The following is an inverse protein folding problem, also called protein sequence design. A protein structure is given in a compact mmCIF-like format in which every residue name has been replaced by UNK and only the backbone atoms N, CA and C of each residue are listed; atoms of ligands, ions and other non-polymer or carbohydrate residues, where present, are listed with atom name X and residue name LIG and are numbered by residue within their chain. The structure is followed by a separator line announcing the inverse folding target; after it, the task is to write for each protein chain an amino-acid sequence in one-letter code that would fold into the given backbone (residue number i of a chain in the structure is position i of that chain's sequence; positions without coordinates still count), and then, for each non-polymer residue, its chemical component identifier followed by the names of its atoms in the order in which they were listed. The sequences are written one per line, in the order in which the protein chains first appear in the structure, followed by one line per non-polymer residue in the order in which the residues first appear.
data_IF_979657964398
#
_entry.id   IF_979657964398
#
_cell.length_a   1.000
_cell.length_b   1.000
_cell.length_c   1.000
_cell.angle_alpha   90.00
_cell.angle_beta   90.00
_cell.angle_gamma   90.00
#
_symmetry.space_group_name_H-M   'P 1'
#
loop_
_entity.id
_entity.type
_entity.pdbx_description
1 polymer ?
#
# COMPACT_ATOMS: atom_id res chain seq x y z
N UNK A 1 0.52 11.58 13.83
CA UNK A 1 0.72 11.51 12.63
C UNK A 1 1.16 9.82 12.12
N UNK A 2 0.77 9.26 11.58
CA UNK A 2 1.40 8.01 11.27
C UNK A 2 0.98 7.38 10.29
N UNK A 3 1.96 6.41 9.21
CA UNK A 3 1.24 5.67 8.18
C UNK A 3 0.61 4.59 8.50
N UNK A 4 -0.39 4.25 7.31
CA UNK A 4 -1.32 2.88 7.51
C UNK A 4 -0.95 1.97 6.25
N UNK A 5 -1.17 0.84 6.41
CA UNK A 5 -0.65 0.38 5.14
C UNK A 5 -0.78 -1.31 5.02
N UNK A 6 -1.66 -1.77 4.01
CA UNK A 6 -2.42 -3.04 3.74
C UNK A 6 -1.46 -4.25 3.62
N UNK A 7 -0.43 -4.67 4.13
CA UNK A 7 0.19 -5.47 4.24
C UNK A 7 0.27 -6.60 5.42
N UNK A 8 0.22 -7.53 4.73
CA UNK A 8 -0.29 -8.79 4.97
C UNK A 8 1.07 -9.74 5.11
N UNK A 9 1.56 -10.59 6.24
CA UNK A 9 2.68 -11.32 5.95
C UNK A 9 2.25 -12.59 5.32
N UNK A 10 2.93 -13.16 4.22
CA UNK A 10 3.10 -14.49 3.69
C UNK A 10 1.90 -14.30 2.28
N UNK A 11 1.12 -13.18 1.97
CA UNK A 11 0.55 -12.91 0.98
C UNK A 11 0.77 -12.87 -0.56
N UNK A 12 2.19 -12.49 -0.47
CA UNK A 12 3.25 -12.27 -1.37
C UNK A 12 4.59 -12.49 -0.53
N UNK A 13 5.51 -13.11 -1.94
CA UNK A 13 6.77 -13.66 -1.76
C UNK A 13 7.75 -11.91 -1.31
N UNK A 14 7.26 -10.94 -0.98
CA UNK A 14 7.77 -9.90 -0.52
C UNK A 14 7.28 -9.55 0.31
N UNK A 15 6.37 -10.22 1.12
CA UNK A 15 5.83 -9.61 2.25
C UNK A 15 5.99 -10.68 3.40
N UNK A 16 7.39 -10.42 3.65
CA UNK A 16 8.44 -11.07 4.75
C UNK A 16 8.76 -10.25 6.36
N UNK A 17 8.82 -10.18 7.33
CA UNK A 17 9.30 -9.23 8.55
C UNK A 17 10.55 -9.16 7.84
N UNK A 18 11.04 -9.33 7.33
CA UNK A 18 12.61 -9.38 6.58
C UNK A 18 11.98 -7.66 5.94
N UNK A 19 11.39 -8.05 5.58
CA UNK A 19 11.03 -6.88 4.28
C UNK A 19 10.30 -5.74 5.07
N UNK A 20 9.34 -5.70 6.14
CA UNK A 20 9.01 -5.10 6.71
C UNK A 20 10.15 -4.29 7.59
N UNK A 21 10.85 -5.04 8.32
CA UNK A 21 11.98 -4.45 8.74
C UNK A 21 12.81 -3.39 8.07
N UNK A 22 13.26 -3.41 6.99
CA UNK A 22 13.83 -2.93 5.82
C UNK A 22 13.02 -1.46 5.37
N UNK A 23 11.62 -1.72 5.36
CA UNK A 23 10.27 -0.96 5.26
C UNK A 23 10.65 0.17 6.18
N UNK A 24 10.64 -0.56 7.57
CA UNK A 24 10.67 0.67 9.04
C UNK A 24 11.56 1.24 8.78
N UNK A 25 13.06 0.71 8.14
CA UNK A 25 14.30 1.79 8.35
C UNK A 25 14.54 2.93 8.09
N UNK A 26 13.26 3.68 6.87
CA UNK A 26 12.90 4.49 6.08
C UNK A 26 12.39 5.72 6.96
N UNK A 27 11.77 5.19 8.21
CA UNK A 27 10.63 6.41 8.36
C UNK A 27 10.61 5.90 10.11
N UNK A 28 10.87 7.49 10.90
CA UNK A 28 10.40 7.13 12.29
C UNK A 28 9.17 7.28 12.38
N UNK A 29 8.20 7.60 11.71
CA UNK A 29 7.06 7.70 11.85
C UNK A 29 6.33 6.23 12.11
N UNK A 30 5.31 5.84 13.31
CA UNK A 30 4.33 4.85 13.60
C UNK A 30 4.00 4.31 12.37
N UNK A 31 4.11 3.41 11.53
CA UNK A 31 3.47 2.40 11.40
C UNK A 31 2.05 1.22 11.34
N UNK A 32 1.28 1.81 10.92
CA UNK A 32 0.40 0.89 11.15
C UNK A 32 -0.78 -0.54 10.06
N UNK A 33 -0.38 -1.64 10.89
CA UNK A 33 -0.46 -2.89 9.63
C UNK A 33 -2.16 -3.41 10.26
N UNK A 34 -3.22 -2.65 9.54
CA UNK A 34 -3.94 -3.33 10.27
C UNK A 34 -4.81 -4.93 9.69
N UNK A 35 -4.41 -5.69 8.74
CA UNK A 35 -4.31 -6.62 8.67
C UNK A 35 -2.97 -8.03 8.47
N UNK A 36 -1.69 -7.22 9.23
CA UNK A 36 -1.21 -8.05 8.73
C UNK A 36 -0.51 -9.29 9.36
N UNK A 37 -1.89 -9.83 10.25
CA UNK A 37 -1.96 -11.59 10.76
C UNK A 37 -2.79 -11.83 9.97
N UNK A 38 -3.82 -11.03 8.99
CA UNK A 38 -4.58 -12.18 8.37
C UNK A 38 -4.27 -12.45 7.36
N UNK A 39 -5.34 -13.55 6.64
CA UNK A 39 -5.36 -14.29 5.56
C UNK A 39 -6.20 -13.66 4.31
N UNK A 40 -5.92 -13.88 2.90
CA UNK A 40 -6.36 -13.75 2.24
C UNK A 40 -8.23 -13.20 2.26
N UNK A 41 -9.25 -14.79 2.74
CA UNK A 41 -10.36 -14.68 3.13
C UNK A 41 -10.49 -13.84 4.60
N UNK A 42 -9.88 -13.71 5.78
CA UNK A 42 -10.36 -12.35 6.37
C UNK A 42 -10.05 -11.30 5.90
N UNK A 43 -9.50 -10.92 5.24
CA UNK A 43 -8.97 -9.94 5.00
C UNK A 43 -10.54 -9.45 3.67
N UNK A 44 -10.87 -10.41 2.60
CA UNK A 44 -12.04 -10.74 1.85
C UNK A 44 -13.13 -10.23 2.58
N UNK A 45 -13.19 -11.32 3.94
CA UNK A 45 -14.71 -10.93 4.65
C UNK A 45 -14.60 -9.53 5.62
N UNK A 46 -13.18 -9.23 6.08
CA UNK A 46 -13.50 -7.64 6.27
C UNK A 46 -13.82 -6.31 5.28
N UNK A 47 -13.58 -6.91 4.39
CA UNK A 47 -13.86 -5.95 2.79
C UNK A 47 -15.63 -5.91 2.51
N UNK A 48 -16.35 -7.00 2.71
CA UNK A 48 -17.50 -7.57 2.70
C UNK A 48 -18.10 -6.61 3.83
N UNK A 49 -17.91 -6.99 4.80
CA UNK A 49 -18.23 -6.10 5.96
C UNK A 49 -18.89 -4.73 5.88
N UNK A 50 -17.66 -3.96 5.63
CA UNK A 50 -17.18 -2.43 5.60
C UNK A 50 -17.77 -2.35 4.44
N UNK A 51 -18.16 -2.38 3.44
CA UNK A 51 -19.18 -2.54 2.25
C UNK A 51 -17.71 -2.13 1.23
N UNK A 52 -16.45 -1.97 1.13
CA UNK A 52 -15.31 -1.81 0.50
C UNK A 52 -14.93 -2.95 -0.66
N UNK A 53 -16.08 -4.16 -0.47
CA UNK A 53 -15.10 -5.54 -1.54
C UNK A 53 -15.65 -5.15 -3.03
N UNK A 54 -16.75 -4.55 -3.48
CA UNK A 54 -17.48 -4.53 -4.93
C UNK A 54 -16.56 -3.39 -5.81
N UNK A 55 -15.77 -2.73 -4.48
CA UNK A 55 -15.13 -1.47 -5.16
C UNK A 55 -13.83 -2.03 -5.27
N UNK A 56 -13.05 -2.84 -4.36
CA UNK A 56 -12.02 -3.56 -4.61
C UNK A 56 -11.61 -4.45 -5.73
N UNK A 57 -13.24 -5.04 -6.23
CA UNK A 57 -12.66 -6.36 -7.63
C UNK A 57 -13.11 -5.70 -8.67
N UNK A 58 -13.20 -4.03 -8.87
CA UNK A 58 -13.19 -3.54 -9.85
C UNK A 58 -11.97 -3.95 -11.32
N UNK A 59 -12.47 -3.79 -12.43
CA UNK A 59 -11.17 -4.46 -13.16
C UNK A 59 -10.13 -3.54 -13.52
N UNK A 60 -9.68 -3.23 -12.75
CA UNK A 60 -8.71 -2.07 -12.72
C UNK A 60 -6.95 -2.55 -12.81
N UNK A 61 -5.93 -2.21 -13.72
CA UNK A 61 -4.92 -3.05 -13.79
C UNK A 61 -4.25 -2.64 -12.22
N UNK A 62 -3.72 -3.81 -12.03
CA UNK A 62 -2.32 -3.32 -10.41
C UNK A 62 -1.20 -3.53 -10.98
N UNK A 63 -0.49 -2.76 -10.21
CA UNK A 63 0.79 -2.60 -10.59
C UNK A 63 1.73 -4.44 -10.56
N UNK A 64 1.28 -5.23 -9.72
CA UNK A 64 2.17 -6.27 -9.78
C UNK A 64 1.71 -7.44 -10.91
N UNK A 65 1.15 -6.96 -11.86
CA UNK A 65 0.60 -8.08 -12.92
C UNK A 65 1.73 -7.26 -14.38
N UNK A 66 2.34 -5.94 -13.83
CA UNK A 66 3.22 -5.23 -14.73
C UNK A 66 4.57 -5.40 -14.43
N UNK A 67 4.82 -5.02 -13.28
CA UNK A 67 6.24 -5.54 -12.58
C UNK A 67 6.59 -6.70 -11.58
N UNK A 68 6.27 -7.68 -12.56
CA UNK A 68 6.74 -9.22 -11.88
C UNK A 68 8.48 -9.72 -12.12
N UNK A 69 9.29 -9.05 -10.79
CA UNK A 69 10.19 -9.65 -11.42
C UNK A 69 10.51 -11.62 -11.03
N UNK A 70 11.15 -12.04 -11.43
CA UNK A 70 11.31 -13.97 -11.92
C UNK A 70 11.81 -14.07 -11.11
N UNK A 71 12.91 -13.34 -9.89
CA UNK A 71 12.70 -13.90 -8.23
C UNK A 71 12.67 -12.51 -7.33
N UNK A 72 11.47 -12.72 -6.63
CA UNK A 72 11.89 -11.61 -5.69
C UNK A 72 12.56 -12.04 -4.72
N UNK A 73 12.70 -10.58 -4.05
CA UNK A 73 13.74 -10.35 -2.89
C UNK A 73 12.85 -10.62 -1.54
N UNK A 74 12.97 -11.86 -0.64
CA UNK A 74 12.34 -12.22 0.32
C UNK A 74 12.82 -11.77 1.69
N UNK A 75 14.55 -11.69 1.54
CA UNK A 75 15.34 -10.55 3.06
C UNK A 75 16.67 -9.57 2.09
N UNK A 76 15.66 -8.81 2.18
CA UNK A 76 16.05 -7.02 1.31
C UNK A 76 16.89 -6.79 2.91
N UNK A 77 17.89 -6.13 2.33
CA UNK A 77 18.63 -5.64 3.08
C UNK A 77 19.12 -3.89 2.95
N UNK A 78 19.23 -3.39 4.16
CA UNK A 78 19.05 -2.01 3.91
C UNK A 78 19.96 -1.10 2.89
N UNK A 79 21.87 -2.00 3.48
CA UNK A 79 22.59 -1.37 2.39
C UNK A 79 22.57 -1.51 1.01
N UNK A 80 22.16 -2.52 0.67
CA UNK A 80 21.71 -2.93 -0.63
C UNK A 80 20.43 -1.84 -1.27
N UNK A 81 19.23 -1.90 -0.91
CA UNK A 81 18.27 -0.81 -1.01
C UNK A 81 18.91 0.60 -1.43
N UNK A 82 19.82 1.03 -0.44
CA UNK A 82 20.22 2.43 -0.25
C UNK A 82 21.48 2.44 -1.89
N UNK A 83 21.83 1.40 -1.95
CA UNK A 83 22.69 1.65 -3.05
C UNK A 83 22.06 1.76 -4.36
N UNK A 84 20.75 1.20 -4.65
CA UNK A 84 20.22 1.33 -5.59
C UNK A 84 19.14 2.53 -5.84
N UNK A 85 19.22 3.32 -4.33
CA UNK A 85 18.28 4.06 -4.18
C UNK A 85 19.34 5.13 -5.11
N UNK A 86 20.39 5.28 -4.37
CA UNK A 86 21.63 6.06 -4.77
C UNK A 86 21.86 6.24 -6.34
N UNK A 87 20.98 5.90 -7.15
CA UNK A 87 21.31 5.87 -8.61
C UNK A 87 20.26 6.58 -9.08
N UNK A 88 19.30 7.49 -8.55
CA UNK A 88 18.11 8.04 -8.48
C UNK A 88 18.17 9.28 -8.06
N UNK A 89 17.90 10.41 -8.12
CA UNK A 89 17.47 11.46 -7.63
C UNK A 89 16.25 11.76 -6.82
N UNK A 90 15.85 11.09 -5.86
CA UNK A 90 14.71 10.71 -5.34
C UNK A 90 14.91 12.56 -4.17
N UNK A 91 15.03 13.00 -4.13
CA UNK A 91 14.72 14.24 -3.54
C UNK A 91 14.13 15.08 -4.53
N UNK A 92 14.28 14.61 -5.65
CA UNK A 92 14.18 15.37 -7.04
C UNK A 92 12.53 15.16 -7.36
N UNK A 93 12.73 14.03 -7.10
CA UNK A 93 10.96 12.63 -7.61
C UNK A 93 10.11 13.00 -6.46
N UNK A 94 10.72 13.16 -4.96
CA UNK A 94 9.43 12.96 -3.91
C UNK A 94 8.86 14.56 -4.66
N UNK A 95 9.87 15.97 -4.58
CA UNK A 95 9.91 17.63 -5.03
C UNK A 95 8.76 17.29 -6.54
N UNK A 96 9.26 16.69 -7.21
CA UNK A 96 8.14 16.58 -8.17
C UNK A 96 6.54 16.09 -8.43
N UNK A 97 6.53 15.30 -7.15
CA UNK A 97 5.32 14.57 -6.80
C UNK A 97 4.34 15.10 -6.23
N UNK A 98 5.06 16.14 -5.06
CA UNK A 98 4.51 16.95 -4.38
C UNK A 98 3.99 18.83 -4.75
N UNK A 99 4.64 18.78 -5.93
CA UNK A 99 4.47 20.14 -6.58
C UNK A 99 3.40 19.62 -7.27
N UNK A 100 3.11 17.94 -7.99
CA UNK A 100 2.36 17.85 -8.61
C UNK A 100 0.58 17.46 -7.64
N UNK A 101 0.71 17.42 -6.59
CA UNK A 101 -0.46 17.12 -5.63
C UNK A 101 -1.61 17.59 -5.81
N UNK A 102 -2.79 17.03 -5.92
CA UNK A 102 -3.95 17.73 -6.22
C UNK A 102 -4.82 16.91 -4.92
N UNK A 103 -5.60 18.26 -4.84
CA UNK A 103 -7.08 17.94 -3.28
C UNK A 103 -7.62 18.11 -4.23
N UNK A 104 -8.80 16.61 -3.93
CA UNK A 104 -9.95 16.51 -4.40
C UNK A 104 -10.71 16.43 -3.12
N UNK A 105 -11.76 17.80 -3.06
CA UNK A 105 -13.09 17.74 -2.17
C UNK A 105 -14.13 16.84 -2.65
N UNK A 106 -14.24 15.55 -1.77
CA UNK A 106 -15.24 14.81 -2.10
C UNK A 106 -16.80 15.09 -0.98
N UNK A 107 -17.69 15.52 -1.32
CA UNK A 107 -18.96 15.54 -0.52
C UNK A 107 -20.16 14.41 -0.93
N UNK A 108 -20.39 14.07 0.23
CA UNK A 108 -21.10 13.02 0.42
C UNK A 108 -22.34 13.73 -0.22
N UNK A 109 -23.25 12.74 -1.65
CA UNK A 109 -24.39 12.94 -2.36
C UNK A 109 -25.38 12.67 -1.02
N UNK A 110 -25.94 14.00 -0.72
CA UNK A 110 -27.15 13.72 -0.04
C UNK A 110 -27.88 12.72 -0.91
N UNK A 111 -28.38 12.06 -0.81
CA UNK A 111 -29.53 10.80 -0.85
C UNK A 111 -30.76 11.50 -0.34
N UNK A 112 -31.40 12.31 -1.25
CA UNK A 112 -33.46 12.68 -0.74
C UNK A 112 -33.32 11.38 -0.58
N UNK A 113 -33.96 10.64 0.68
CA UNK A 113 -34.61 9.65 0.90
C UNK A 113 -36.45 10.18 0.77
N UNK A 114 -36.69 9.83 -0.59
CA UNK A 114 -38.26 9.81 -0.82
C UNK A 114 -38.94 8.98 0.03
N UNK A 115 -39.29 9.66 1.31
CA UNK A 115 -39.97 8.67 2.24
C UNK A 115 -41.13 9.06 1.69
N UNK A 116 -41.79 8.27 1.20
CA UNK A 116 -43.50 7.71 1.48
C UNK A 116 -43.36 6.28 0.72
#
# INVERSE_FOLDING_TARGET
QAIATGESIGQVASQTLESMLTINDVTNMPIIRPVVCMDKVEIIDLSKKIGTYETSILPYEDCCTIFTPKNPVTKPRVDKCEKYEAKWDFDKMVQDCIDNTEDIWVHPVKVEEDLF
#
